data_IF_619066048915
#
_entry.id   IF_619066048915
#
_cell.length_a   1.000
_cell.length_b   1.000
_cell.length_c   1.000
_cell.angle_alpha   90.00
_cell.angle_beta   90.00
_cell.angle_gamma   90.00
#
_symmetry.space_group_name_H-M   'P 1'
#
loop_
_entity.id
_entity.type
_entity.pdbx_description
1 polymer ?
#
# COMPACT_ATOMS: atom_id res chain seq x y z
N UNK A 1 -26.33 -40.60 -29.97
CA UNK A 1 -27.70 -39.85 -28.34
C UNK A 1 -26.58 -40.32 -27.11
N UNK A 2 -25.52 -39.71 -26.91
CA UNK A 2 -24.88 -39.52 -25.76
C UNK A 2 -25.16 -38.65 -24.59
N UNK A 3 -26.31 -39.10 -23.79
CA UNK A 3 -26.71 -38.75 -22.42
C UNK A 3 -25.75 -38.21 -21.93
N UNK A 4 -25.64 -37.04 -20.87
CA UNK A 4 -24.75 -36.54 -20.15
C UNK A 4 -25.55 -35.44 -19.19
N UNK A 5 -26.11 -35.96 -18.07
CA UNK A 5 -25.92 -35.13 -16.87
C UNK A 5 -25.00 -33.84 -16.31
N UNK A 6 -25.27 -33.11 -16.35
CA UNK A 6 -24.53 -32.82 -14.71
C UNK A 6 -24.63 -31.30 -14.36
N UNK A 7 -25.74 -30.98 -12.98
CA UNK A 7 -25.13 -30.33 -12.09
C UNK A 7 -25.76 -28.84 -12.17
N UNK A 8 -26.50 -28.70 -11.14
CA UNK A 8 -27.20 -27.54 -10.64
C UNK A 8 -25.94 -26.22 -10.46
N UNK A 9 -25.93 -25.39 -10.95
CA UNK A 9 -25.21 -24.25 -11.19
C UNK A 9 -26.00 -23.26 -10.69
N UNK A 10 -25.53 -23.16 -9.03
CA UNK A 10 -26.39 -22.31 -8.68
C UNK A 10 -25.68 -20.98 -8.47
N UNK A 11 -25.89 -20.54 -9.38
CA UNK A 11 -25.31 -18.58 -9.82
C UNK A 11 -26.39 -17.99 -9.26
N UNK A 12 -26.39 -17.49 -8.18
CA UNK A 12 -26.63 -16.42 -7.70
C UNK A 12 -27.02 -15.12 -8.98
N UNK A 13 -28.57 -15.18 -9.81
CA UNK A 13 -28.84 -14.24 -9.93
C UNK A 13 -28.67 -13.28 -8.93
N UNK A 14 -27.70 -12.11 -9.75
CA UNK A 14 -27.96 -10.95 -8.49
C UNK A 14 -29.34 -10.15 -8.70
N UNK A 15 -30.08 -10.25 -8.12
CA UNK A 15 -32.00 -9.42 -8.31
C UNK A 15 -31.06 -7.92 -8.17
N UNK A 16 -31.24 -6.91 -8.90
CA UNK A 16 -30.90 -5.76 -9.34
C UNK A 16 -32.27 -5.11 -8.99
N UNK A 17 -31.83 -4.58 -7.80
CA UNK A 17 -33.34 -3.91 -6.94
C UNK A 17 -32.93 -2.79 -7.29
N UNK A 18 -31.88 -2.09 -7.58
CA UNK A 18 -31.70 -0.77 -7.24
C UNK A 18 -31.12 -0.24 -8.67
N UNK A 19 -31.81 1.01 -8.98
CA UNK A 19 -31.43 1.93 -10.61
C UNK A 19 -30.90 2.97 -10.45
N UNK A 20 -29.99 3.45 -11.10
CA UNK A 20 -29.62 4.54 -10.95
C UNK A 20 -30.86 5.47 -11.77
N UNK A 21 -31.29 6.97 -11.61
CA UNK A 21 -32.10 7.29 -12.03
C UNK A 21 -31.92 8.50 -13.26
N UNK A 22 -30.25 8.32 -13.29
CA UNK A 22 -30.29 9.26 -14.20
C UNK A 22 -29.61 8.78 -15.61
N UNK A 23 -29.29 7.15 -15.43
CA UNK A 23 -28.76 6.29 -16.61
C UNK A 23 -29.67 5.11 -16.81
N UNK A 24 -30.20 4.27 -15.95
CA UNK A 24 -30.71 3.22 -15.78
C UNK A 24 -30.57 2.18 -15.86
N UNK A 25 -28.83 2.17 -15.04
CA UNK A 25 -27.80 1.45 -14.31
C UNK A 25 -28.58 0.59 -13.07
N UNK A 26 -28.81 -0.48 -13.40
CA UNK A 26 -29.15 -1.25 -12.29
C UNK A 26 -27.90 -1.97 -11.67
N UNK A 27 -28.29 -2.13 -10.17
CA UNK A 27 -27.49 -2.58 -8.92
C UNK A 27 -27.82 -3.44 -7.90
N UNK A 28 -27.51 -4.33 -7.59
CA UNK A 28 -27.52 -4.86 -6.53
C UNK A 28 -28.28 -4.37 -5.30
N UNK A 29 -27.62 -3.71 -4.92
CA UNK A 29 -28.10 -2.81 -3.56
C UNK A 29 -27.53 -1.40 -3.41
N UNK A 30 -28.12 -0.83 -2.51
CA UNK A 30 -27.96 0.82 -2.54
C UNK A 30 -26.71 1.33 -2.69
N UNK A 31 -25.54 0.25 -1.83
CA UNK A 31 -24.29 0.98 -1.61
C UNK A 31 -23.44 1.02 -2.69
N UNK A 32 -23.77 0.24 -3.63
CA UNK A 32 -23.32 0.08 -5.29
C UNK A 32 -23.89 0.84 -5.98
N UNK A 33 -24.94 1.31 -5.99
CA UNK A 33 -26.27 2.58 -6.66
C UNK A 33 -25.06 3.64 -6.00
N UNK A 34 -24.68 4.19 -4.65
CA UNK A 34 -24.35 5.33 -3.96
C UNK A 34 -23.20 5.45 -4.72
N UNK A 35 -21.89 4.36 -4.93
CA UNK A 35 -20.77 4.33 -5.46
C UNK A 35 -20.92 4.58 -6.78
N UNK A 36 -21.98 4.18 -7.50
CA UNK A 36 -21.70 4.75 -8.94
C UNK A 36 -22.32 6.15 -9.16
N UNK A 37 -23.07 6.45 -8.45
CA UNK A 37 -23.42 7.99 -8.71
C UNK A 37 -22.46 8.90 -8.27
N UNK A 38 -21.81 8.61 -7.25
CA UNK A 38 -20.54 9.48 -6.70
C UNK A 38 -19.50 9.75 -7.61
N UNK A 39 -19.12 8.36 -8.75
CA UNK A 39 -18.15 8.20 -9.88
C UNK A 39 -18.63 8.51 -11.00
N UNK A 40 -19.82 8.67 -11.29
CA UNK A 40 -20.57 8.85 -12.50
C UNK A 40 -21.26 9.65 -12.81
N UNK A 41 -22.29 10.65 -11.60
CA UNK A 41 -22.88 11.97 -11.90
C UNK A 41 -22.30 13.32 -10.94
N UNK A 42 -21.57 13.44 -10.77
CA UNK A 42 -21.45 14.68 -9.95
C UNK A 42 -22.29 15.62 -9.94
N UNK A 43 -23.11 15.34 -8.48
CA UNK A 43 -24.13 15.92 -8.44
C UNK A 43 -23.17 17.10 -7.11
N UNK A 44 -23.43 18.81 -7.26
CA UNK A 44 -22.91 19.54 -6.09
C UNK A 44 -23.48 19.83 -5.33
N UNK A 45 -24.64 18.71 -4.53
CA UNK A 45 -25.39 18.97 -3.60
C UNK A 45 -25.18 18.62 -2.35
N UNK A 46 -25.33 19.48 -1.04
CA UNK A 46 -24.60 19.54 -0.01
C UNK A 46 -25.60 18.15 0.65
N UNK A 47 -24.47 18.18 1.83
CA UNK A 47 -24.70 17.78 2.92
C UNK A 47 -24.04 16.47 4.01
N UNK A 48 -23.02 16.74 5.12
CA UNK A 48 -23.26 15.96 6.09
C UNK A 48 -22.22 14.12 5.98
N UNK A 49 -21.17 14.49 5.37
CA UNK A 49 -20.24 13.33 6.10
C UNK A 49 -19.17 14.72 7.03
N UNK A 50 -19.24 14.15 8.46
CA UNK A 50 -18.31 14.17 9.31
C UNK A 50 -17.01 13.80 8.55
N UNK A 51 -16.08 14.77 8.23
CA UNK A 51 -14.96 14.28 7.54
C UNK A 51 -13.75 13.88 8.77
N UNK A 52 -13.54 12.75 9.10
CA UNK A 52 -12.91 11.83 9.95
C UNK A 52 -11.24 12.70 8.56
N UNK A 53 -10.82 13.46 9.68
CA UNK A 53 -9.65 14.13 8.78
C UNK A 53 -9.12 12.24 8.16
N UNK A 54 -8.76 12.11 6.84
CA UNK A 54 -7.67 11.48 6.53
C UNK A 54 -6.32 12.32 7.03
N UNK A 55 -6.30 12.75 8.19
CA UNK A 55 -4.95 13.02 8.68
C UNK A 55 -3.96 11.68 8.71
N UNK A 56 -3.42 11.63 7.78
CA UNK A 56 -2.25 10.51 8.08
C UNK A 56 -1.81 11.29 8.92
N UNK A 57 -1.51 10.98 9.77
CA UNK A 57 -0.96 11.76 11.32
C UNK A 57 0.85 10.81 11.17
N UNK A 58 1.72 11.62 10.70
CA UNK A 58 3.05 11.08 10.60
C UNK A 58 3.64 12.01 11.62
N UNK A 59 3.22 11.76 12.85
CA UNK A 59 3.97 12.10 14.24
C UNK A 59 5.87 12.26 14.41
N UNK A 60 6.66 12.00 13.30
CA UNK A 60 8.13 11.62 13.44
C UNK A 60 8.49 12.86 12.25
N UNK A 61 8.82 14.02 12.66
CA UNK A 61 9.62 14.81 11.64
C UNK A 61 11.13 14.63 11.40
N UNK A 62 11.36 15.26 10.83
CA UNK A 62 13.20 15.34 10.59
C UNK A 62 13.30 16.96 11.63
N UNK A 63 14.42 16.40 11.75
CA UNK A 63 14.71 17.55 12.96
C UNK A 63 16.52 18.08 12.17
N UNK A 64 16.61 17.81 10.61
CA UNK A 64 17.75 18.23 10.07
C UNK A 64 17.57 19.81 9.32
N UNK A 65 18.13 20.41 9.40
CA UNK A 65 17.84 22.02 8.93
C UNK A 65 17.53 21.90 7.86
N UNK A 66 16.44 22.77 7.41
CA UNK A 66 16.03 22.95 5.78
C UNK A 66 15.04 21.57 5.17
N UNK A 67 14.86 20.68 5.97
CA UNK A 67 14.34 19.16 5.96
C UNK A 67 12.57 19.76 6.63
N UNK A 68 11.57 19.32 5.90
CA UNK A 68 10.34 18.89 5.87
C UNK A 68 9.27 18.11 6.31
N UNK A 69 10.70 16.93 5.95
CA UNK A 69 10.16 15.52 6.12
C UNK A 69 9.58 15.03 7.38
N UNK A 70 8.17 14.57 7.29
CA UNK A 70 7.77 13.78 8.09
C UNK A 70 7.36 12.38 8.05
N UNK A 71 7.37 11.71 8.39
CA UNK A 71 6.74 10.09 8.69
C UNK A 71 6.04 9.18 9.72
N UNK A 72 5.33 8.15 9.14
CA UNK A 72 3.89 7.71 10.02
C UNK A 72 4.35 7.25 10.82
N UNK A 73 6.02 6.32 10.62
CA UNK A 73 6.81 5.18 11.76
C UNK A 73 8.63 5.89 12.57
N UNK A 74 8.78 6.00 13.57
CA UNK A 74 10.51 6.15 13.86
C UNK A 74 10.99 5.52 13.18
N UNK A 75 11.02 4.16 12.79
CA UNK A 75 11.96 3.25 11.63
C UNK A 75 11.87 4.15 10.15
N UNK A 76 10.78 4.67 9.89
CA UNK A 76 11.11 5.48 8.85
C UNK A 76 11.59 6.90 8.50
N UNK A 77 11.47 7.51 9.35
CA UNK A 77 12.23 8.68 10.01
C UNK A 77 13.97 8.01 10.38
N UNK A 78 14.46 7.17 10.97
CA UNK A 78 15.77 6.68 11.12
C UNK A 78 16.41 6.24 9.52
N UNK A 79 15.68 5.64 8.64
CA UNK A 79 16.05 4.89 7.39
C UNK A 79 16.06 6.67 6.56
N UNK A 80 15.38 7.83 6.71
CA UNK A 80 15.67 8.85 6.14
C UNK A 80 16.71 9.33 6.80
N UNK A 81 17.18 10.17 8.05
CA UNK A 81 17.92 10.37 8.99
C UNK A 81 19.62 9.56 8.09
N UNK A 82 19.03 8.41 7.86
CA UNK A 82 20.38 7.82 7.20
C UNK A 82 21.44 8.69 6.02
N UNK A 83 19.96 9.18 4.66
CA UNK A 83 20.37 9.79 3.86
C UNK A 83 21.01 11.11 4.06
N UNK A 84 20.87 12.21 4.90
CA UNK A 84 21.56 12.92 5.51
C UNK A 84 22.88 12.79 6.18
N UNK A 85 23.13 11.51 6.52
CA UNK A 85 24.55 11.29 7.41
C UNK A 85 24.97 10.65 6.07
N UNK A 86 25.03 10.23 5.24
CA UNK A 86 24.99 9.23 4.22
C UNK A 86 25.47 7.99 4.44
N UNK A 87 25.02 7.66 5.23
CA UNK A 87 25.54 6.31 6.40
C UNK A 87 24.32 5.22 5.16
N UNK A 88 25.26 4.17 4.99
CA UNK A 88 24.73 2.95 4.21
C UNK A 88 24.83 1.87 4.96
N UNK A 89 23.73 1.55 6.04
CA UNK A 89 23.67 0.32 6.96
C UNK A 89 23.55 -0.84 6.37
N UNK A 90 22.98 -0.76 5.16
CA UNK A 90 22.72 -1.99 4.51
C UNK A 90 23.49 -2.74 3.72
N UNK A 91 23.65 -3.71 4.15
CA UNK A 91 25.55 -4.20 3.44
C UNK A 91 24.36 -5.63 2.18
N UNK A 92 25.09 -5.92 1.14
CA UNK A 92 24.74 -7.28 0.48
C UNK A 92 25.87 -7.98 1.02
N UNK A 93 25.32 -8.96 1.46
CA UNK A 93 26.07 -10.48 2.26
C UNK A 93 26.23 -11.38 1.02
N UNK A 94 26.27 -10.96 -0.37
CA UNK A 94 26.58 -12.24 -1.25
C UNK A 94 28.29 -11.85 -1.38
N UNK A 95 28.95 -12.88 -2.24
CA UNK A 95 30.62 -13.50 -2.02
C UNK A 95 30.01 -12.51 -3.34
N UNK A 96 31.73 -11.92 -3.41
CA UNK A 96 32.23 -10.97 -4.48
C UNK A 96 30.87 -9.14 -4.74
N UNK A 97 30.01 -9.36 -3.65
CA UNK A 97 29.16 -8.14 -3.86
C UNK A 97 29.58 -7.37 -2.98
N UNK A 98 29.96 -5.94 -2.68
CA UNK A 98 30.32 -5.28 -1.99
C UNK A 98 29.49 -4.01 -1.52
N UNK A 99 28.60 -4.22 -2.24
CA UNK A 99 27.07 -2.86 -2.47
C UNK A 99 26.69 -2.76 -1.64
N UNK A 100 26.61 -1.32 -1.01
CA UNK A 100 25.51 -1.07 0.36
C UNK A 100 24.95 0.09 0.10
N UNK A 101 23.54 0.06 1.10
CA UNK A 101 22.74 1.13 0.73
C UNK A 101 21.94 1.48 1.79
N UNK A 102 21.94 3.09 1.81
CA UNK A 102 21.05 3.83 2.72
C UNK A 102 19.64 3.30 3.35
N UNK A 103 18.81 2.72 2.33
CA UNK A 103 17.36 1.88 2.58
C UNK A 103 17.34 0.64 2.73
N UNK A 104 16.59 -0.06 3.20
CA UNK A 104 16.36 -1.39 2.70
C UNK A 104 15.95 -1.79 1.68
N UNK A 105 14.97 -1.03 1.21
CA UNK A 105 14.20 -1.43 -0.13
C UNK A 105 14.93 -1.18 -1.03
N UNK A 106 16.22 -0.28 -1.00
CA UNK A 106 17.26 -0.45 -2.29
C UNK A 106 17.70 -1.68 -2.42
N UNK A 107 18.31 -2.27 -1.07
CA UNK A 107 19.16 -3.59 -1.01
C UNK A 107 18.35 -5.02 -1.39
N UNK A 108 16.89 -5.05 -0.73
CA UNK A 108 15.85 -5.50 -1.33
C UNK A 108 15.44 -5.75 -3.02
N UNK A 109 15.74 -4.49 -3.60
CA UNK A 109 15.54 -4.24 -4.90
C UNK A 109 17.06 -4.64 -5.66
N UNK A 110 17.92 -4.64 -5.44
CA UNK A 110 19.32 -5.18 -6.01
C UNK A 110 19.34 -7.11 -5.33
N UNK A 111 18.62 -7.23 -4.10
CA UNK A 111 18.69 -9.04 -4.18
C UNK A 111 17.55 -9.70 -5.00
N UNK A 112 17.17 -8.89 -5.44
CA UNK A 112 15.94 -9.41 -6.38
C UNK A 112 16.12 -9.50 -7.93
N UNK A 113 17.12 -8.54 -7.89
CA UNK A 113 17.43 -8.13 -9.35
C UNK A 113 19.08 -9.30 -9.88
N UNK A 114 19.98 -9.07 -9.02
CA UNK A 114 20.65 -9.26 -8.89
C UNK A 114 21.22 -10.80 -8.85
N UNK A 115 20.73 -10.57 -7.34
CA UNK A 115 21.17 -12.03 -6.17
C UNK A 115 19.76 -12.95 -5.66
N UNK A 116 19.01 -13.31 -6.80
CA UNK A 116 17.97 -14.33 -6.82
C UNK A 116 17.24 -15.67 -5.87
N UNK A 117 18.56 -15.83 -5.08
CA UNK A 117 18.73 -16.69 -3.96
C UNK A 117 18.76 -16.16 -2.51
N UNK A 118 18.81 -14.81 -2.66
CA UNK A 118 19.20 -14.61 -0.97
C UNK A 118 18.32 -13.83 -0.44
N UNK A 119 16.96 -13.89 0.40
CA UNK A 119 16.28 -12.71 0.65
C UNK A 119 16.40 -12.37 2.12
N UNK A 120 17.19 -13.72 3.14
CA UNK A 120 17.39 -14.39 3.83
C UNK A 120 18.54 -13.70 5.10
N UNK A 121 19.15 -12.88 4.48
CA UNK A 121 20.31 -11.41 5.38
C UNK A 121 19.70 -10.83 6.05
N UNK A 122 18.17 -10.54 5.92
CA UNK A 122 17.80 -9.53 6.86
C UNK A 122 17.29 -9.64 8.31
N UNK A 123 17.45 -10.40 8.70
CA UNK A 123 17.71 -10.37 10.56
C UNK A 123 18.26 -10.28 11.35
N UNK A 124 19.45 -9.87 10.95
CA UNK A 124 20.95 -9.38 12.25
C UNK A 124 20.99 -8.08 12.19
N UNK A 125 20.72 -6.96 10.83
CA UNK A 125 21.20 -5.77 11.42
C UNK A 125 20.48 -5.02 11.98
N UNK A 126 18.74 -5.73 12.25
CA UNK A 126 17.81 -4.72 13.30
C UNK A 126 18.14 -4.89 14.81
N UNK A 127 18.90 -5.47 14.94
CA UNK A 127 19.48 -5.86 16.73
C UNK A 127 20.50 -4.67 16.91
N UNK A 128 20.47 -3.28 15.92
CA UNK A 128 21.57 -2.21 16.33
C UNK A 128 20.94 -1.02 16.25
N UNK A 129 19.53 -1.07 15.86
CA UNK A 129 18.79 0.55 15.64
C UNK A 129 17.53 0.45 16.58
N UNK A 130 17.82 -0.53 17.08
CA UNK A 130 15.77 -0.48 18.39
C UNK A 130 16.76 -0.24 19.84
N UNK A 131 17.66 -0.12 19.95
CA UNK A 131 18.52 0.58 21.35
C UNK A 131 18.47 2.21 21.46
N UNK A 132 17.31 2.56 22.09
CA UNK A 132 16.72 3.64 22.02
C UNK A 132 15.28 3.42 23.48
#
# INVERSE_FOLDING_TARGET
>A
MKHAEKLVDQRKSRTLTEFCQQCGAGFANGKLLAGHKTRMHHHDDDDEQQQIPRSIEKPFACDVTGCNFQFRSFMRLQEHKNLHAGIKPFQCLEPQCNRTYALRASLQRHMKTFHLKTMAPYVELEKLMTSC
#
